data_IF_560182299216
#
_entry.id   IF_560182299216
#
_cell.length_a   1.000
_cell.length_b   1.000
_cell.length_c   1.000
_cell.angle_alpha   90.00
_cell.angle_beta   90.00
_cell.angle_gamma   90.00
#
_symmetry.space_group_name_H-M   'P 1'
#
loop_
_entity.id
_entity.type
_entity.pdbx_description
1 polymer ?
#
# COMPACT_ATOMS: atom_id res chain seq x y z
N UNK A 1 51.21 -13.44 16.26
CA UNK A 1 51.69 -12.87 14.75
C UNK A 1 52.47 -11.27 15.13
N UNK A 2 53.48 -10.58 15.05
CA UNK A 2 53.29 -9.73 15.26
C UNK A 2 52.71 -8.37 14.73
N UNK A 3 53.36 -7.20 15.56
CA UNK A 3 52.11 -5.88 15.23
C UNK A 3 52.65 -5.43 13.75
N UNK A 4 54.24 -5.16 13.34
CA UNK A 4 54.77 -5.35 12.47
C UNK A 4 53.99 -5.87 11.27
N UNK A 5 53.86 -7.12 11.15
CA UNK A 5 53.62 -7.89 9.90
C UNK A 5 52.03 -7.22 9.56
N UNK A 6 50.75 -7.16 10.66
CA UNK A 6 49.15 -6.81 10.58
C UNK A 6 49.60 -5.84 9.95
N UNK A 7 50.79 -4.63 10.41
CA UNK A 7 50.93 -3.01 9.80
C UNK A 7 50.63 -3.26 8.26
N UNK A 8 52.32 -3.87 7.99
CA UNK A 8 52.94 -4.09 6.69
C UNK A 8 51.74 -4.47 5.73
N UNK A 9 51.02 -5.79 5.49
CA UNK A 9 49.82 -6.39 5.46
C UNK A 9 48.58 -5.49 5.26
N UNK A 10 48.12 -4.63 5.86
CA UNK A 10 47.49 -3.48 6.00
C UNK A 10 47.59 -2.19 4.77
N UNK A 11 49.36 -2.04 5.26
CA UNK A 11 49.30 -1.16 3.58
C UNK A 11 49.24 -1.46 2.14
N UNK A 12 49.67 -2.68 2.25
CA UNK A 12 49.79 -3.38 0.96
C UNK A 12 48.55 -3.47 0.46
N UNK A 13 47.73 -4.38 1.37
CA UNK A 13 46.11 -4.41 0.89
C UNK A 13 45.38 -3.21 0.52
N UNK A 14 45.95 -1.60 1.19
CA UNK A 14 45.28 -0.43 0.35
C UNK A 14 45.81 0.16 -0.37
N UNK A 15 46.87 -0.25 -0.40
CA UNK A 15 47.57 0.52 -1.62
C UNK A 15 47.14 -0.59 -2.79
N UNK A 16 47.36 -1.57 -3.19
CA UNK A 16 46.52 -2.77 -4.28
C UNK A 16 44.97 -2.21 -4.32
N UNK A 17 44.23 -2.32 -3.35
CA UNK A 17 43.04 -1.27 -3.42
C UNK A 17 42.51 -0.40 -4.39
N UNK A 18 43.64 0.97 -4.04
CA UNK A 18 43.66 2.14 -4.25
C UNK A 18 44.04 1.91 -6.15
N UNK A 19 45.22 0.86 -6.22
CA UNK A 19 45.88 0.50 -7.16
C UNK A 19 44.10 0.17 -8.38
N UNK A 20 43.76 -0.43 -7.83
CA UNK A 20 42.61 -1.38 -9.09
C UNK A 20 41.46 -0.42 -8.53
N UNK A 21 41.23 0.61 -7.86
CA UNK A 21 40.14 1.82 -8.54
C UNK A 21 40.67 2.85 -9.16
N UNK A 22 41.98 3.14 -9.01
CA UNK A 22 42.33 4.37 -10.00
C UNK A 22 42.62 3.47 -11.59
N UNK A 23 42.85 2.24 -11.96
CA UNK A 23 42.32 1.54 -13.36
C UNK A 23 41.21 1.43 -13.61
N UNK A 24 40.31 0.99 -12.31
CA UNK A 24 38.75 1.10 -12.80
C UNK A 24 38.00 2.67 -13.38
N UNK A 25 38.43 3.70 -12.69
CA UNK A 25 37.92 4.98 -13.17
C UNK A 25 38.89 5.35 -14.59
N UNK A 26 40.24 5.42 -14.57
CA UNK A 26 40.41 5.69 -16.04
C UNK A 26 39.84 5.10 -16.88
N UNK A 27 39.14 3.24 -17.24
CA UNK A 27 38.69 3.17 -17.65
C UNK A 27 37.08 3.71 -17.64
N UNK A 28 36.51 3.78 -16.75
CA UNK A 28 35.28 4.51 -16.77
C UNK A 28 35.00 6.06 -17.35
N UNK A 29 36.20 6.62 -17.64
CA UNK A 29 36.60 8.24 -17.60
C UNK A 29 37.10 7.72 -19.32
N UNK A 30 36.96 6.39 -19.93
CA UNK A 30 37.48 6.86 -21.31
C UNK A 30 39.33 7.20 -21.50
N UNK A 31 39.97 6.81 -20.57
CA UNK A 31 41.57 7.18 -20.22
C UNK A 31 41.86 6.02 -19.86
N UNK A 32 43.65 6.40 -20.62
CA UNK A 32 44.60 5.30 -20.34
C UNK A 32 44.65 5.64 -18.62
N UNK A 33 44.96 4.44 -18.02
CA UNK A 33 45.77 4.27 -17.13
C UNK A 33 46.38 6.17 -16.50
N UNK A 34 47.61 6.09 -17.42
CA UNK A 34 48.11 7.01 -17.06
C UNK A 34 47.72 8.26 -17.38
N UNK A 35 46.92 8.64 -17.70
CA UNK A 35 46.49 10.03 -18.66
C UNK A 35 45.42 10.47 -17.09
N UNK A 36 44.97 9.83 -16.20
CA UNK A 36 44.27 10.12 -15.00
C UNK A 36 44.93 10.59 -14.28
N UNK A 37 45.71 11.69 -14.11
CA UNK A 37 46.56 12.15 -13.10
C UNK A 37 46.05 12.33 -11.95
N UNK A 38 46.91 12.15 -10.54
CA UNK A 38 46.88 12.20 -9.45
C UNK A 38 45.94 12.92 -8.84
N UNK A 39 45.75 14.58 -9.58
CA UNK A 39 45.40 15.57 -9.07
C UNK A 39 43.48 15.30 -9.53
N UNK A 40 43.46 14.52 -10.96
CA UNK A 40 42.13 14.39 -11.32
C UNK A 40 41.52 13.01 -10.86
N UNK A 41 41.88 11.99 -10.18
CA UNK A 41 41.94 10.94 -8.91
C UNK A 41 41.41 11.40 -7.98
N UNK A 42 42.06 12.36 -7.47
CA UNK A 42 42.11 13.00 -6.10
C UNK A 42 40.14 13.53 -6.04
N UNK A 43 40.04 14.07 -7.19
CA UNK A 43 38.84 15.01 -7.45
C UNK A 43 37.65 13.96 -7.56
N UNK A 44 37.89 12.65 -8.15
CA UNK A 44 36.75 11.51 -7.78
C UNK A 44 36.39 11.15 -6.74
N UNK A 45 38.12 10.83 -6.02
CA UNK A 45 37.40 10.94 -4.69
C UNK A 45 36.22 11.85 -3.48
N UNK A 46 36.97 12.73 -3.93
CA UNK A 46 35.92 14.31 -3.16
C UNK A 46 34.71 13.85 -3.93
N UNK A 47 34.69 13.21 -5.36
CA UNK A 47 33.20 13.60 -5.70
C UNK A 47 32.39 12.32 -4.97
N UNK A 48 32.78 11.29 -5.03
CA UNK A 48 32.55 10.10 -4.39
C UNK A 48 31.93 9.77 -2.42
N UNK A 49 32.61 11.12 -2.19
CA UNK A 49 32.46 10.97 -0.68
C UNK A 49 31.89 12.32 -0.60
N UNK A 50 31.23 13.42 -1.40
CA UNK A 50 30.13 13.82 -1.71
C UNK A 50 28.81 13.52 -1.66
N UNK A 51 28.81 12.43 -3.15
CA UNK A 51 28.14 11.50 -3.34
C UNK A 51 27.69 10.22 -2.37
N UNK A 52 28.35 9.78 -1.60
CA UNK A 52 28.10 8.76 -0.64
C UNK A 52 27.81 9.60 0.85
N UNK A 53 27.89 10.45 0.90
CA UNK A 53 27.40 11.55 2.42
C UNK A 53 26.32 11.86 1.37
N UNK A 54 25.38 12.43 0.33
CA UNK A 54 24.35 13.10 0.22
C UNK A 54 23.18 11.67 -0.02
N UNK A 55 23.82 10.71 -0.34
CA UNK A 55 23.07 9.27 -0.30
C UNK A 55 23.04 8.44 1.08
N UNK A 56 23.73 9.00 1.40
CA UNK A 56 23.59 8.20 3.25
C UNK A 56 22.43 9.59 3.95
N UNK A 57 22.85 10.41 3.56
CA UNK A 57 22.24 11.57 4.17
C UNK A 57 20.66 11.66 3.47
N UNK A 58 20.54 11.67 2.42
CA UNK A 58 18.66 11.17 1.78
C UNK A 58 18.20 9.77 2.19
N UNK A 59 18.78 8.77 2.64
CA UNK A 59 18.50 7.32 3.16
C UNK A 59 18.27 7.79 4.65
N UNK A 60 19.10 8.49 5.32
CA UNK A 60 18.63 8.80 6.61
C UNK A 60 17.09 9.60 6.92
N UNK A 61 17.03 10.56 5.81
CA UNK A 61 16.10 11.92 5.86
C UNK A 61 14.65 10.73 5.51
N UNK A 62 14.91 9.78 4.68
CA UNK A 62 14.20 8.82 3.73
C UNK A 62 13.37 7.82 5.19
N UNK A 63 14.20 6.99 5.91
CA UNK A 63 13.92 6.36 7.10
C UNK A 63 13.73 7.30 7.83
N UNK A 64 14.01 8.43 8.49
CA UNK A 64 13.04 9.19 9.39
C UNK A 64 11.46 9.32 8.86
N UNK A 65 11.54 9.54 7.33
CA UNK A 65 10.38 9.92 7.07
C UNK A 65 8.94 9.14 7.01
N UNK A 66 9.69 7.92 6.78
CA UNK A 66 9.20 6.34 7.05
C UNK A 66 8.57 5.91 8.08
N UNK A 67 9.58 5.85 8.64
CA UNK A 67 9.12 5.79 10.60
C UNK A 67 7.75 7.04 11.03
N UNK A 68 7.58 7.81 10.62
CA UNK A 68 6.52 8.61 10.42
C UNK A 68 5.23 8.33 10.30
N UNK A 69 4.11 8.31 11.40
CA UNK A 69 2.78 7.96 11.29
C UNK A 69 2.32 8.99 9.62
N UNK A 70 1.44 8.46 8.26
CA UNK A 70 1.33 9.45 7.29
C UNK A 70 0.52 10.32 7.61
N UNK A 71 -0.26 10.40 8.24
CA UNK A 71 -0.95 11.96 8.40
C UNK A 71 -0.22 12.95 8.93
N UNK A 72 1.47 12.62 9.68
CA UNK A 72 2.47 13.57 9.95
C UNK A 72 2.93 14.32 8.76
N UNK A 73 3.00 13.72 7.65
CA UNK A 73 3.42 14.32 6.44
C UNK A 73 1.87 15.22 5.27
N UNK A 74 1.32 15.25 6.24
CA UNK A 74 -0.16 15.88 5.68
C UNK A 74 0.06 17.47 6.02
N UNK A 75 -0.30 18.73 5.10
CA UNK A 75 0.21 19.96 5.34
C UNK A 75 -0.50 20.56 6.69
N UNK A 76 0.23 21.59 6.87
CA UNK A 76 -0.55 22.41 7.92
C UNK A 76 -1.33 22.99 7.19
N UNK A 77 -3.25 23.54 8.06
CA UNK A 77 -3.57 24.16 7.39
C UNK A 77 -3.45 25.47 6.69
N UNK A 78 -3.85 25.74 5.72
CA UNK A 78 -3.75 26.93 4.66
C UNK A 78 -4.51 28.32 5.52
N UNK A 79 -3.94 29.42 5.24
CA UNK A 79 -4.90 30.58 5.67
C UNK A 79 -6.36 30.55 5.97
N UNK A 80 -6.77 30.74 7.21
CA UNK A 80 -8.06 30.70 7.15
C UNK A 80 -9.13 29.34 7.31
N UNK A 81 -8.37 27.97 7.42
CA UNK A 81 -8.17 27.21 7.94
C UNK A 81 -8.44 26.18 8.81
N UNK A 82 -9.08 25.53 9.80
CA UNK A 82 -8.43 24.67 11.03
C UNK A 82 -8.23 23.41 10.45
N UNK A 83 -7.35 22.53 11.29
CA UNK A 83 -6.93 21.10 11.38
C UNK A 83 -7.16 20.45 12.40
N UNK A 84 -8.22 19.53 12.53
CA UNK A 84 -8.48 18.58 13.46
C UNK A 84 -8.19 16.71 13.09
N UNK A 85 -8.36 16.23 13.92
CA UNK A 85 -8.12 14.69 14.11
C UNK A 85 -9.48 13.98 13.25
N UNK A 86 -10.09 12.78 12.17
CA UNK A 86 -11.01 12.49 11.89
C UNK A 86 -11.84 12.22 13.23
N UNK A 87 -13.45 12.41 12.89
CA UNK A 87 -13.98 11.71 13.95
C UNK A 87 -15.18 11.13 13.41
N UNK A 88 -16.03 10.29 14.17
CA UNK A 88 -16.52 9.05 13.38
C UNK A 88 -18.02 10.29 12.72
N UNK A 89 -18.16 11.27 13.42
CA UNK A 89 -19.39 12.26 12.84
C UNK A 89 -18.56 12.80 11.78
N UNK A 90 -17.90 12.95 10.93
CA UNK A 90 -17.31 12.90 9.90
C UNK A 90 -17.61 11.94 9.01
N UNK A 91 -18.00 10.60 9.40
CA UNK A 91 -18.44 9.54 8.61
C UNK A 91 -19.47 9.90 7.68
N UNK A 92 -20.83 10.19 8.71
CA UNK A 92 -22.02 10.49 7.90
C UNK A 92 -22.47 11.82 7.25
N UNK A 93 -21.23 12.45 7.02
CA UNK A 93 -21.09 13.46 6.31
C UNK A 93 -20.05 13.57 5.12
N UNK A 94 -19.62 12.73 5.10
CA UNK A 94 -18.55 12.37 3.89
C UNK A 94 -18.37 11.24 3.51
N UNK A 95 -18.83 10.23 3.56
CA UNK A 95 -18.79 8.88 3.39
C UNK A 95 -20.16 9.06 2.28
N UNK A 96 -19.97 8.19 1.29
CA UNK A 96 -21.44 7.82 0.78
C UNK A 96 -21.93 6.11 1.39
N UNK A 97 -22.04 6.33 2.68
CA UNK A 97 -22.61 4.70 2.89
C UNK A 97 -23.71 4.09 2.19
N UNK A 98 -22.49 2.81 1.48
CA UNK A 98 -23.46 1.84 1.08
C UNK A 98 -24.07 0.70 2.23
N UNK A 99 -25.47 1.49 2.36
CA UNK A 99 -26.47 0.43 3.55
C UNK A 99 -26.56 -1.01 2.80
N UNK A 100 -25.44 -1.65 3.34
CA UNK A 100 -25.54 -3.03 3.30
C UNK A 100 -26.66 -3.58 3.76
N UNK A 101 -27.10 -3.32 4.98
CA UNK A 101 -27.99 -4.16 5.64
C UNK A 101 -29.41 -3.64 5.07
N UNK A 102 -29.38 -2.57 4.50
CA UNK A 102 -30.57 -1.70 3.59
C UNK A 102 -30.62 -2.56 1.78
N UNK A 103 -29.49 -2.89 1.52
CA UNK A 103 -29.01 -3.59 0.68
C UNK A 103 -30.21 -4.74 0.12
N UNK A 104 -30.74 -4.93 -1.05
CA UNK A 104 -32.10 -5.76 -1.04
C UNK A 104 -31.52 -6.91 -1.85
N UNK A 105 -29.93 -6.87 -2.70
CA UNK A 105 -28.90 -8.09 -2.68
C UNK A 105 -28.17 -8.58 -1.95
N UNK A 106 -28.37 -8.40 -0.60
CA UNK A 106 -27.36 -9.08 0.53
C UNK A 106 -27.96 -9.91 1.06
N UNK A 107 -28.70 -11.23 0.80
CA UNK A 107 -29.56 -11.96 1.38
C UNK A 107 -29.51 -11.65 3.02
N UNK A 108 -30.66 -12.18 3.26
CA UNK A 108 -30.45 -11.98 4.54
C UNK A 108 -30.35 -12.69 5.99
N UNK A 109 -29.72 -14.17 5.23
CA UNK A 109 -28.37 -15.12 6.11
C UNK A 109 -27.32 -14.58 6.14
N UNK A 110 -26.51 -13.71 4.91
CA UNK A 110 -25.72 -13.20 5.78
C UNK A 110 -25.97 -11.72 6.52
N UNK A 111 -26.53 -10.84 5.98
CA UNK A 111 -27.25 -9.86 7.63
C UNK A 111 -27.01 -9.92 8.69
N UNK A 112 -27.41 -11.77 9.03
CA UNK A 112 -27.29 -11.67 10.47
C UNK A 112 -26.39 -12.84 11.16
N UNK A 113 -25.63 -13.36 10.08
CA UNK A 113 -24.46 -14.57 10.24
C UNK A 113 -23.56 -13.62 12.07
N UNK A 114 -23.11 -13.84 12.52
CA UNK A 114 -22.50 -14.31 13.69
C UNK A 114 -20.74 -13.21 13.31
N UNK A 115 -20.63 -14.72 12.47
CA UNK A 115 -19.51 -14.46 11.97
C UNK A 115 -18.86 -13.05 10.81
N UNK A 116 -20.38 -12.59 10.16
CA UNK A 116 -20.03 -11.70 9.37
C UNK A 116 -19.77 -10.60 9.88
N UNK A 117 -20.78 -10.30 11.60
CA UNK A 117 -21.20 -9.23 12.27
C UNK A 117 -19.59 -9.05 13.46
N UNK A 118 -19.15 -10.14 13.34
CA UNK A 118 -17.50 -10.10 14.04
C UNK A 118 -16.57 -9.88 13.23
N UNK A 119 -16.65 -10.11 11.81
CA UNK A 119 -15.61 -9.30 10.96
C UNK A 119 -16.18 -8.22 10.55
N UNK A 120 -17.30 -7.28 10.48
CA UNK A 120 -17.42 -6.01 10.42
C UNK A 120 -16.86 -5.06 11.44
N UNK A 121 -17.27 -5.75 12.61
CA UNK A 121 -16.96 -5.15 13.87
C UNK A 121 -14.90 -5.03 14.09
N UNK A 122 -14.40 -5.84 13.65
CA UNK A 122 -13.04 -6.27 13.63
C UNK A 122 -12.65 -5.08 12.28
N UNK A 123 -13.19 -5.15 11.34
CA UNK A 123 -12.84 -3.81 10.20
C UNK A 123 -13.41 -2.96 10.45
N UNK A 124 -14.59 -2.35 11.49
CA UNK A 124 -14.61 -1.44 12.18
C UNK A 124 -13.51 -0.48 12.82
N UNK A 125 -12.49 -1.45 13.96
CA UNK A 125 -11.51 -1.21 14.60
C UNK A 125 -10.56 -0.85 13.84
N UNK A 126 -10.06 -1.42 12.56
CA UNK A 126 -8.91 -1.30 11.90
C UNK A 126 -9.38 -0.23 11.03
N UNK A 127 -10.30 0.12 10.52
CA UNK A 127 -10.47 1.27 10.11
C UNK A 127 -10.66 2.61 10.72
N UNK A 128 -10.92 2.39 11.51
CA UNK A 128 -11.02 3.94 13.13
C UNK A 128 -9.47 4.32 12.97
N UNK A 129 -8.36 2.81 13.40
CA UNK A 129 -7.06 2.67 13.22
C UNK A 129 -6.21 2.80 12.73
N UNK A 130 -6.52 2.81 11.27
CA UNK A 130 -5.99 3.25 10.38
C UNK A 130 -6.58 4.88 9.61
N UNK A 131 -7.96 5.17 9.80
CA UNK A 131 -8.16 7.03 9.50
C UNK A 131 -7.46 7.74 10.75
N UNK A 132 -7.35 7.11 12.08
CA UNK A 132 -6.56 8.01 12.71
C UNK A 132 -4.52 8.12 12.91
N UNK A 133 -4.18 6.92 11.72
CA UNK A 133 -2.70 7.25 11.54
C UNK A 133 -2.69 7.86 10.01
N UNK A 134 -3.62 8.17 9.16
CA UNK A 134 -3.81 8.70 7.96
C UNK A 134 -4.54 9.69 7.62
N UNK A 135 -5.39 9.68 8.28
CA UNK A 135 -7.03 10.85 8.16
C UNK A 135 -6.62 12.39 8.88
N UNK A 136 -6.40 13.92 8.39
CA UNK A 136 -6.79 15.11 8.83
C UNK A 136 -7.63 15.70 8.24
N UNK A 137 -9.13 16.11 9.23
CA UNK A 137 -10.08 16.99 8.57
C UNK A 137 -9.48 18.49 8.58
N UNK A 138 -9.93 18.84 7.75
CA UNK A 138 -9.71 21.00 7.25
C UNK A 138 -10.87 21.39 7.25
N UNK A 139 -11.43 22.16 7.95
CA UNK A 139 -12.41 23.06 7.93
C UNK A 139 -12.69 24.28 7.89
N UNK A 140 -13.18 25.13 7.30
CA UNK A 140 -13.14 26.56 6.42
C UNK A 140 -14.23 27.16 6.18
N UNK A 141 -15.11 27.80 6.88
CA UNK A 141 -16.52 28.25 7.41
C UNK A 141 -17.33 26.90 6.96
N UNK A 142 -18.42 26.43 5.71
CA UNK A 142 -19.03 25.52 5.67
C UNK A 142 -18.25 24.04 4.93
N UNK A 143 -17.36 24.99 4.54
CA UNK A 143 -16.20 23.43 3.59
C UNK A 143 -15.85 22.16 4.74
N UNK A 144 -16.10 21.21 4.31
CA UNK A 144 -14.92 20.23 4.83
C UNK A 144 -14.66 19.18 4.01
N UNK A 145 -12.85 19.31 4.37
CA UNK A 145 -12.19 18.73 3.58
C UNK A 145 -11.58 17.02 4.26
N UNK A 146 -11.77 15.98 4.26
CA UNK A 146 -10.97 14.85 4.87
C UNK A 146 -9.57 14.44 4.03
N UNK A 147 -8.56 14.95 4.10
CA UNK A 147 -7.30 14.86 3.46
C UNK A 147 -6.36 12.92 3.78
N UNK A 148 -6.50 12.15 3.55
CA UNK A 148 -6.01 10.97 3.64
C UNK A 148 -4.79 10.99 2.92
N UNK A 149 -3.40 10.54 3.34
CA UNK A 149 -2.51 10.02 3.13
C UNK A 149 -2.21 8.86 3.24
N UNK A 150 -2.42 7.58 2.29
CA UNK A 150 -2.30 6.20 2.74
C UNK A 150 -0.55 5.51 2.05
N UNK A 151 -0.14 4.87 2.76
CA UNK A 151 1.13 3.71 2.52
C UNK A 151 0.41 2.36 1.55
N UNK A 152 0.58 2.34 0.27
CA UNK A 152 0.02 1.19 -0.23
C UNK A 152 1.02 0.51 0.59
N UNK A 153 0.93 -0.40 0.96
CA UNK A 153 1.91 -2.42 1.16
C UNK A 153 1.55 -2.75 -0.40
N UNK A 154 2.88 -3.43 -1.36
CA UNK A 154 2.83 -4.20 -1.35
C UNK A 154 2.80 -5.56 -0.51
N UNK A 155 1.66 -6.36 -1.32
CA UNK A 155 0.92 -7.42 -0.25
C UNK A 155 1.41 -8.77 -1.74
N UNK A 156 2.82 -8.86 -0.62
CA UNK A 156 3.77 -10.40 -1.48
C UNK A 156 2.97 -11.43 -1.70
N UNK A 157 3.23 -12.22 -2.42
CA UNK A 157 2.38 -13.44 -2.55
C UNK A 157 0.90 -13.84 -3.65
N UNK A 158 0.16 -14.84 -3.66
CA UNK A 158 -0.64 -15.50 -4.75
C UNK A 158 -2.09 -14.36 -4.36
N UNK A 159 -2.20 -14.18 -2.83
CA UNK A 159 -3.32 -13.75 -2.32
C UNK A 159 -3.54 -12.41 -2.66
N UNK A 160 -1.69 -11.37 -2.54
CA UNK A 160 -1.73 -10.17 -3.00
C UNK A 160 -1.86 -9.97 -4.38
N UNK A 161 -1.58 -11.02 -5.52
CA UNK A 161 -1.74 -10.97 -6.69
C UNK A 161 -3.26 -11.15 -6.75
N UNK A 162 -4.15 -11.50 -6.11
CA UNK A 162 -5.78 -11.75 -6.07
C UNK A 162 -6.50 -10.25 -5.73
N UNK A 163 -5.70 -10.06 -4.72
CA UNK A 163 -6.24 -8.83 -4.37
C UNK A 163 -5.79 -7.52 -5.58
N UNK A 164 -4.81 -7.80 -6.11
CA UNK A 164 -4.48 -6.63 -6.97
C UNK A 164 -4.97 -6.33 -8.36
N UNK A 165 -5.30 -7.91 -8.65
CA UNK A 165 -6.17 -7.90 -9.85
C UNK A 165 -7.65 -7.40 -9.31
N UNK A 166 -8.34 -7.83 -8.17
CA UNK A 166 -9.58 -7.03 -8.49
C UNK A 166 -10.12 -5.50 -7.90
N UNK A 167 -8.60 -5.36 -7.21
CA UNK A 167 -8.28 -3.31 -7.11
C UNK A 167 -8.37 -3.14 -8.82
N UNK A 168 -7.60 -3.67 -9.64
CA UNK A 168 -7.38 -3.22 -11.17
C UNK A 168 -8.77 -3.17 -11.63
N UNK A 169 -9.50 -4.31 -11.31
CA UNK A 169 -11.03 -4.38 -12.45
C UNK A 169 -11.96 -3.42 -11.57
N UNK A 170 -11.86 -3.31 -10.35
CA UNK A 170 -12.81 -2.40 -9.25
C UNK A 170 -12.56 -0.72 -9.63
N UNK A 171 -10.88 -0.50 -10.20
CA UNK A 171 -10.86 0.85 -10.95
C UNK A 171 -11.46 0.51 -12.27
N UNK A 172 -10.82 -0.38 -13.32
CA UNK A 172 -11.45 -0.02 -14.39
C UNK A 172 -12.89 0.02 -14.59
N UNK A 173 -13.30 -0.55 -13.39
CA UNK A 173 -14.82 0.13 -13.33
C UNK A 173 -15.53 1.08 -13.01
N UNK A 174 -14.63 1.37 -12.39
CA UNK A 174 -14.87 3.16 -11.59
C UNK A 174 -14.66 4.24 -13.09
N UNK A 175 -15.55 4.93 -12.71
CA UNK A 175 -15.40 6.36 -13.74
C UNK A 175 -14.51 7.22 -12.91
N UNK A 176 -13.19 7.66 -13.78
CA UNK A 176 -12.92 8.91 -12.86
C UNK A 176 -12.36 9.52 -13.73
N UNK A 177 -12.41 11.35 -13.84
CA UNK A 177 -11.68 12.18 -14.49
C UNK A 177 -10.37 13.09 -13.87
N UNK A 178 -9.55 13.22 -15.24
CA UNK A 178 -8.81 14.57 -14.09
C UNK A 178 -9.51 15.68 -13.89
N UNK A 179 -8.71 15.86 -12.58
CA UNK A 179 -9.14 17.21 -11.80
C UNK A 179 -8.01 18.34 -11.76
N UNK A 180 -6.94 17.85 -11.39
CA UNK A 180 -5.55 18.71 -11.51
C UNK A 180 -4.24 17.92 -11.42
N UNK A 181 -2.83 18.62 -11.74
CA UNK A 181 -2.11 18.49 -11.70
C UNK A 181 -1.22 19.57 -10.85
N UNK A 182 -0.82 18.75 -9.61
CA UNK A 182 -0.25 19.49 -8.04
C UNK A 182 0.62 19.03 -7.90
N UNK A 183 1.79 19.75 -8.13
CA UNK A 183 3.63 19.05 -7.59
C UNK A 183 3.89 17.75 -8.42
N UNK A 184 3.78 17.83 -9.67
CA UNK A 184 3.98 16.89 -10.72
C UNK A 184 3.17 15.47 -10.06
N UNK A 185 1.87 15.75 -9.10
CA UNK A 185 0.78 14.60 -9.49
C UNK A 185 -0.63 14.51 -10.02
N UNK A 186 -0.80 14.05 -10.86
CA UNK A 186 -2.22 13.90 -11.06
C UNK A 186 -3.37 13.46 -10.75
N UNK A 187 -4.23 14.17 -10.44
CA UNK A 187 -5.18 14.50 -9.13
C UNK A 187 -6.50 13.70 -10.33
N UNK A 188 -7.50 13.09 -9.64
CA UNK A 188 -8.85 12.82 -10.29
C UNK A 188 -9.69 12.24 -9.80
N UNK A 189 -11.08 13.08 -10.31
CA UNK A 189 -12.24 12.97 -9.18
C UNK A 189 -13.00 11.49 -9.65
N UNK A 190 -13.21 10.78 -8.69
CA UNK A 190 -13.90 9.32 -9.04
C UNK A 190 -15.29 9.39 -8.39
N UNK A 191 -16.20 9.11 -9.42
CA UNK A 191 -17.68 8.82 -9.64
C UNK A 191 -17.94 7.84 -9.20
N UNK A 192 -17.02 6.53 -8.81
CA UNK A 192 -17.78 5.63 -8.16
C UNK A 192 -17.84 3.99 -9.20
N UNK A 193 -18.46 3.17 -9.08
CA UNK A 193 -18.45 1.99 -9.27
C UNK A 193 -18.98 1.42 -10.47
N UNK A 194 -20.57 2.84 -10.50
CA UNK A 194 -21.64 2.17 -11.33
C UNK A 194 -22.41 3.96 -11.92
N UNK A 195 -21.66 5.01 -11.98
CA UNK A 195 -21.97 6.18 -12.97
C UNK A 195 -20.87 6.81 -13.33
N UNK A 196 -21.63 7.19 -14.87
CA UNK A 196 -20.73 8.00 -15.83
C UNK A 196 -20.96 9.82 -15.12
N UNK A 197 -21.91 9.70 -14.09
CA UNK A 197 -22.16 10.89 -13.56
C UNK A 197 -22.34 10.83 -12.02
N UNK A 198 -22.18 11.87 -11.48
CA UNK A 198 -21.98 12.64 -10.16
C UNK A 198 -23.78 12.49 -9.82
N UNK A 199 -24.21 11.70 -8.78
CA UNK A 199 -25.09 12.12 -8.22
C UNK A 199 -25.05 13.40 -7.40
N UNK A 200 -25.93 14.62 -7.72
CA UNK A 200 -25.49 16.18 -7.23
C UNK A 200 -25.30 16.79 -5.84
N UNK A 201 -25.66 15.54 -4.46
CA UNK A 201 -25.19 15.50 -3.45
C UNK A 201 -24.72 14.77 -2.97
N UNK A 202 -23.79 13.69 -3.91
CA UNK A 202 -22.88 12.25 -3.52
C UNK A 202 -21.24 13.32 -3.37
N UNK A 203 -20.54 12.96 -2.15
CA UNK A 203 -19.17 13.45 -2.07
C UNK A 203 -18.17 13.05 -2.97
N UNK A 204 -17.41 14.48 -3.06
CA UNK A 204 -16.71 14.05 -3.77
C UNK A 204 -15.47 13.45 -3.62
N UNK A 205 -14.18 12.28 -4.29
CA UNK A 205 -13.43 11.77 -3.98
C UNK A 205 -12.57 11.27 -5.09
N UNK A 206 -11.66 13.18 -4.69
CA UNK A 206 -10.22 13.22 -5.60
C UNK A 206 -8.85 12.23 -4.95
N UNK A 207 -8.26 11.53 -5.83
CA UNK A 207 -7.17 10.55 -5.65
C UNK A 207 -5.83 11.35 -6.31
N UNK A 208 -4.98 11.30 -6.10
CA UNK A 208 -3.84 11.12 -6.50
C UNK A 208 -2.70 10.23 -6.00
N UNK A 209 -1.48 9.75 -6.86
CA UNK A 209 -0.63 8.57 -6.41
C UNK A 209 0.66 8.90 -7.14
N UNK A 210 1.37 8.39 -5.77
CA UNK A 210 2.82 9.18 -5.67
C UNK A 210 3.60 7.74 -6.21
N UNK A 211 3.57 7.46 -6.89
CA UNK A 211 4.35 5.73 -8.13
C UNK A 211 3.33 5.25 -6.94
N UNK A 212 3.85 3.75 -6.43
CA UNK A 212 3.09 2.72 -6.56
C UNK A 212 3.15 2.37 -4.55
N UNK A 213 3.66 3.20 -4.20
CA UNK A 213 3.97 3.65 -2.63
C UNK A 213 2.78 4.05 -1.89
N UNK A 214 2.41 5.60 -2.41
CA UNK A 214 1.39 6.75 -1.77
C UNK A 214 0.39 6.86 -2.25
N UNK A 215 -0.68 6.63 -1.77
CA UNK A 215 -2.40 7.17 -2.69
C UNK A 215 -2.42 8.28 -1.29
N UNK A 216 -2.93 9.86 -2.02
CA UNK A 216 -3.54 10.80 -1.55
C UNK A 216 -4.90 11.11 -2.01
N UNK A 217 -5.82 10.60 -0.67
CA UNK A 217 -6.89 10.80 -0.92
C UNK A 217 -7.59 11.64 -0.42
N UNK A 218 -8.62 12.25 -0.80
CA UNK A 218 -9.31 13.79 -0.75
C UNK A 218 -11.10 13.50 -0.67
N UNK A 219 -11.61 13.66 0.87
CA UNK A 219 -13.00 13.50 0.05
C UNK A 219 -13.79 14.78 0.81
N UNK A 220 -14.56 14.80 0.23
CA UNK A 220 -15.61 16.27 0.47
C UNK A 220 -16.71 16.37 0.15
N UNK A 221 -17.49 17.21 0.70
CA UNK A 221 -19.14 17.36 0.03
C UNK A 221 -19.21 17.87 -1.00
N UNK A 222 -20.35 18.09 -1.88
CA UNK A 222 -20.34 18.17 -3.30
C UNK A 222 -20.72 19.75 -3.59
N UNK A 223 -20.55 20.66 -2.63
CA UNK A 223 -20.66 21.53 -2.48
C UNK A 223 -19.29 22.40 -2.39
N UNK A 224 -18.49 21.80 -1.89
CA UNK A 224 -16.75 22.28 -1.92
C UNK A 224 -16.51 22.77 -2.97
N UNK A 225 -15.46 24.21 -3.12
CA UNK A 225 -15.02 24.76 -4.67
C UNK A 225 -13.95 24.41 -4.71
N UNK A 226 -13.49 24.29 -6.33
CA UNK A 226 -12.58 23.48 -6.78
C UNK A 226 -11.16 24.09 -6.35
N UNK A 227 -11.29 25.60 -5.83
CA UNK A 227 -10.03 26.69 -5.61
C UNK A 227 -9.94 26.15 -3.98
N UNK A 228 -11.23 25.97 -3.16
CA UNK A 228 -10.70 25.19 -1.59
C UNK A 228 -9.94 24.38 -1.77
N UNK A 229 -10.25 23.36 -2.37
CA UNK A 229 -9.40 22.06 -2.90
C UNK A 229 -7.96 21.89 -3.14
N UNK A 230 -8.19 23.13 -4.67
CA UNK A 230 -6.34 23.17 -4.71
C UNK A 230 -6.06 24.05 -3.57
N UNK A 231 -6.32 25.03 -3.41
CA UNK A 231 -5.12 25.54 -1.90
C UNK A 231 -4.86 24.60 -1.03
N UNK A 232 -5.61 23.47 -0.51
CA UNK A 232 -5.23 22.70 0.15
C UNK A 232 -4.42 21.54 -0.52
N UNK A 233 -4.40 21.04 -1.78
CA UNK A 233 -3.62 20.12 -2.55
C UNK A 233 -1.87 20.41 -2.90
N UNK A 234 -2.16 22.19 -3.05
CA UNK A 234 -1.01 23.36 -3.08
C UNK A 234 -0.43 22.94 -1.72
N UNK A 235 -0.48 23.34 -0.78
CA UNK A 235 -0.01 23.36 0.48
C UNK A 235 0.75 22.03 1.06
N UNK A 236 0.38 20.74 0.33
CA UNK A 236 1.20 19.33 0.56
C UNK A 236 2.93 19.82 0.44
N UNK A 237 3.53 19.53 0.89
CA UNK A 237 5.31 19.39 0.48
C UNK A 237 5.52 18.25 0.18
N UNK A 238 5.22 18.16 -1.22
CA UNK A 238 5.67 16.88 -2.40
C UNK A 238 7.05 16.56 -2.44
N UNK A 239 7.95 17.51 -2.00
CA UNK A 239 9.50 17.37 -2.16
C UNK A 239 9.88 16.15 -0.65
N UNK A 240 8.89 16.40 0.39
CA UNK A 240 9.00 15.16 1.78
C UNK A 240 8.12 13.96 1.44
N UNK A 241 7.41 13.94 0.47
CA UNK A 241 6.20 13.34 -0.15
C UNK A 241 7.24 12.34 -0.61
N UNK A 242 7.87 12.67 -2.07
CA UNK A 242 8.77 12.60 -2.95
C UNK A 242 9.98 11.58 -2.32
N UNK A 243 10.68 12.26 -1.39
CA UNK A 243 11.75 12.08 -0.36
C UNK A 243 11.42 10.41 0.43
N UNK A 244 9.96 10.36 0.76
CA UNK A 244 9.74 9.46 1.84
C UNK A 244 9.76 8.09 0.80
N UNK A 245 9.53 8.35 -0.43
CA UNK A 245 9.63 6.77 -1.22
C UNK A 245 10.70 6.27 -1.36
N UNK A 246 10.79 4.87 -1.32
CA UNK A 246 12.53 4.07 -2.02
C UNK A 246 12.61 4.26 -3.00
N UNK A 247 12.23 4.75 -3.99
CA UNK A 247 12.66 5.44 -5.08
C UNK A 247 12.21 6.61 -5.57
N UNK A 248 12.69 7.52 -5.15
CA UNK A 248 12.10 9.16 -5.63
C UNK A 248 11.71 9.49 -7.08
N UNK A 249 10.64 9.81 -7.21
CA UNK A 249 10.31 10.32 -8.97
C UNK A 249 10.82 11.47 -9.32
N UNK A 250 11.11 11.32 -10.97
CA UNK A 250 11.95 12.39 -10.92
C UNK A 250 10.67 13.51 -11.29
N UNK A 251 10.47 15.05 -11.61
CA UNK A 251 8.85 15.59 -11.79
C UNK A 251 8.06 16.04 -10.72
N UNK A 252 8.33 15.11 -9.55
CA UNK A 252 7.47 15.31 -8.37
C UNK A 252 8.17 16.37 -7.26
N UNK A 253 7.84 17.43 -7.18
CA UNK A 253 7.99 18.30 -5.99
C UNK A 253 7.37 19.68 -5.85
N UNK A 254 7.53 20.43 -4.97
CA UNK A 254 6.76 21.54 -4.67
C UNK A 254 7.64 22.66 -5.83
N UNK A 255 8.77 22.76 -6.49
CA UNK A 255 9.48 23.17 -7.24
C UNK A 255 8.96 23.20 -8.78
N UNK A 256 7.68 22.21 -9.38
CA UNK A 256 6.89 21.89 -10.41
C UNK A 256 6.41 22.91 -10.99
N UNK A 257 6.41 23.76 -12.17
CA UNK A 257 6.11 25.20 -12.46
C UNK A 257 4.54 24.64 -12.61
N UNK A 258 3.48 25.64 -12.23
CA UNK A 258 2.09 26.02 -11.53
C UNK A 258 1.46 26.30 -13.48
N UNK A 259 0.67 25.09 -13.29
CA UNK A 259 0.33 25.49 -14.95
C UNK A 259 -0.68 26.10 -14.93
N UNK A 260 -1.81 26.46 -15.99
CA UNK A 260 -3.19 26.84 -16.02
C UNK A 260 -4.21 25.92 -15.43
N UNK A 261 -5.26 26.35 -15.11
CA UNK A 261 -6.23 24.89 -14.59
C UNK A 261 -6.73 24.29 -15.57
N UNK A 262 -7.24 25.04 -16.88
CA UNK A 262 -7.21 23.74 -18.26
C UNK A 262 -6.44 22.67 -18.97
N UNK A 263 -5.17 23.41 -18.89
CA UNK A 263 -3.64 22.65 -18.63
C UNK A 263 -3.72 21.56 -18.04
N UNK A 264 -3.58 21.80 -16.98
CA UNK A 264 -3.38 21.21 -15.77
C UNK A 264 -4.66 19.98 -15.71
N UNK A 265 -5.90 20.08 -16.14
CA UNK A 265 -6.73 19.50 -15.94
C UNK A 265 -6.58 18.53 -17.01
N UNK A 266 -5.98 18.77 -18.37
CA UNK A 266 -5.82 18.01 -19.53
C UNK A 266 -4.42 16.98 -19.30
N UNK A 267 -3.57 17.43 -18.62
CA UNK A 267 -2.31 16.79 -18.37
C UNK A 267 -2.92 15.56 -17.19
N UNK A 268 -3.58 15.62 -16.16
CA UNK A 268 -3.93 15.00 -15.21
C UNK A 268 -5.15 13.84 -15.92
N UNK A 269 -5.95 14.05 -16.49
CA UNK A 269 -6.73 13.58 -17.58
C UNK A 269 -5.76 12.80 -18.41
N UNK A 270 -4.86 12.64 -19.31
CA UNK A 270 -3.69 11.92 -20.20
C UNK A 270 -3.22 11.14 -18.78
N UNK A 271 -2.28 11.90 -17.99
CA UNK A 271 -1.86 10.92 -17.04
C UNK A 271 -2.93 9.84 -16.59
N UNK A 272 -3.96 9.87 -15.88
CA UNK A 272 -4.98 8.77 -15.81
C UNK A 272 -5.47 7.87 -16.93
N UNK A 273 -5.71 8.46 -17.73
CA UNK A 273 -5.71 7.13 -19.18
C UNK A 273 -4.18 6.35 -19.21
N UNK A 274 -3.13 6.81 -19.47
CA UNK A 274 -2.53 5.99 -19.67
C UNK A 274 -1.67 5.32 -18.30
N UNK A 275 -1.90 5.62 -17.29
CA UNK A 275 -1.70 4.76 -15.15
C UNK A 275 -3.32 3.31 -15.85
N UNK A 276 -4.48 3.48 -16.14
CA UNK A 276 -5.22 3.04 -16.29
C UNK A 276 -5.57 1.76 -17.36
N UNK A 277 -4.47 2.63 -18.88
CA UNK A 277 -3.72 1.35 -19.62
C UNK A 277 -2.91 0.49 -19.27
N UNK A 278 -1.97 0.91 -18.56
CA UNK A 278 -0.89 0.41 -17.89
C UNK A 278 -1.96 -0.94 -17.11
N UNK A 279 -2.73 -0.56 -15.98
CA UNK A 279 -3.36 -1.28 -15.53
C UNK A 279 -3.95 -2.27 -16.18
N UNK A 280 -4.65 -2.17 -17.12
CA UNK A 280 -5.18 -2.75 -18.21
C UNK A 280 -4.49 -3.96 -18.48
N UNK A 281 -3.22 -3.46 -19.16
CA UNK A 281 -2.37 -4.42 -19.48
C UNK A 281 -1.37 -5.55 -18.37
N UNK A 282 -1.02 -5.17 -17.36
CA UNK A 282 -0.78 -5.56 -15.94
C UNK A 282 -2.05 -6.88 -15.71
N UNK A 283 -3.06 -6.17 -15.58
CA UNK A 283 -4.11 -7.34 -15.47
C UNK A 283 -4.57 -7.95 -16.48
N UNK A 284 -3.93 -7.93 -18.09
CA UNK A 284 -4.20 -9.05 -18.85
C UNK A 284 -2.89 -10.19 -18.44
N UNK A 285 -1.80 -9.37 -18.59
CA UNK A 285 -0.20 -10.34 -18.47
C UNK A 285 -0.66 -10.90 -16.80
N UNK A 286 -1.29 -10.62 -16.19
CA UNK A 286 -1.57 -11.51 -14.26
C UNK A 286 -2.48 -12.58 -14.88
N UNK A 287 -3.42 -12.42 -15.54
CA UNK A 287 -4.80 -13.36 -15.66
C UNK A 287 -3.88 -13.90 -16.76
N UNK A 288 -2.68 -13.97 -17.67
CA UNK A 288 -2.23 -15.25 -18.93
C UNK A 288 -1.05 -15.98 -17.93
N UNK A 289 -0.81 -15.03 -16.94
CA UNK A 289 0.51 -15.93 -15.58
C UNK A 289 -0.34 -17.07 -15.04
N UNK A 290 -1.82 -16.65 -14.40
CA UNK A 290 -2.50 -17.48 -13.71
C UNK A 290 -3.51 -18.92 -14.79
N UNK A 291 -3.49 -18.68 -15.87
CA UNK A 291 -3.69 -19.85 -16.84
C UNK A 291 -2.97 -20.37 -17.08
N UNK A 292 -1.26 -20.25 -17.20
CA UNK A 292 -0.30 -20.47 -17.57
C UNK A 292 0.16 -21.43 -15.93
N UNK A 293 -0.56 -21.16 -14.57
CA UNK A 293 -0.44 -22.14 -14.01
C UNK A 293 -1.32 -22.78 -13.46
N UNK A 294 -2.54 -22.72 -14.23
CA UNK A 294 -3.55 -22.96 -13.69
C UNK A 294 -3.30 -24.62 -14.44
N UNK A 295 -2.86 -24.69 -16.45
CA UNK A 295 -2.74 -25.58 -17.05
C UNK A 295 -1.71 -26.74 -17.04
N UNK A 296 -0.45 -25.76 -16.14
CA UNK A 296 0.53 -26.42 -15.27
C UNK A 296 0.02 -27.51 -14.23
N UNK A 297 -0.72 -27.05 -13.47
CA UNK A 297 -1.11 -27.76 -12.12
C UNK A 297 -1.99 -28.67 -13.12
N UNK A 298 -3.05 -28.73 -13.84
CA UNK A 298 -3.64 -29.87 -14.25
C UNK A 298 -2.77 -30.58 -15.09
N UNK A 299 -1.67 -30.46 -15.60
CA UNK A 299 -0.80 -31.27 -16.15
C UNK A 299 0.07 -32.02 -15.23
N UNK A 300 0.30 -31.33 -14.41
CA UNK A 300 1.26 -31.82 -13.11
C UNK A 300 -0.07 -32.64 -12.12
N UNK A 301 -1.49 -32.96 -12.48
CA UNK A 301 -2.38 -33.64 -11.74
C UNK A 301 -2.09 -35.01 -11.92
N UNK A 302 -0.98 -35.45 -12.77
CA UNK A 302 -0.27 -37.08 -13.09
C UNK A 302 0.63 -37.09 -11.70
N UNK A 303 1.03 -35.89 -11.04
CA UNK A 303 2.06 -35.88 -9.99
C UNK A 303 1.21 -35.52 -9.10
N UNK A 304 -0.10 -35.42 -8.38
CA UNK A 304 -0.97 -34.39 -7.23
C UNK A 304 -0.17 -34.55 -5.81
N UNK A 305 0.95 -35.48 -5.12
CA UNK A 305 1.27 -35.40 -4.02
C UNK A 305 2.52 -34.14 -3.76
N UNK A 306 3.35 -33.76 -4.84
CA UNK A 306 4.19 -32.54 -4.57
C UNK A 306 3.88 -31.27 -4.87
N UNK A 307 2.70 -31.09 -5.23
CA UNK A 307 2.27 -29.27 -5.61
C UNK A 307 1.29 -28.86 -4.07
N UNK A 308 1.08 -29.52 -3.40
CA UNK A 308 0.48 -29.77 -1.99
C UNK A 308 1.77 -29.13 -1.08
N UNK A 309 2.90 -29.80 -1.23
CA UNK A 309 3.87 -28.46 0.19
C UNK A 309 4.59 -27.77 -0.40
N UNK A 310 4.19 -27.25 -1.92
CA UNK A 310 4.77 -25.91 -2.45
C UNK A 310 3.66 -24.70 -2.11
N UNK A 311 2.55 -24.65 -1.52
CA UNK A 311 1.03 -24.01 -1.49
C UNK A 311 0.78 -23.95 -0.27
N UNK A 312 2.18 -24.33 1.07
CA UNK A 312 1.53 -24.32 2.42
C UNK A 312 0.19 -24.82 3.00
N UNK A 313 -0.79 -25.56 1.88
CA UNK A 313 -1.99 -25.63 2.05
C UNK A 313 -1.87 -27.05 2.41
N UNK A 314 -0.87 -28.00 2.65
CA UNK A 314 -1.11 -29.12 4.12
C UNK A 314 -0.03 -28.36 5.28
N UNK A 315 -1.10 -28.04 6.02
CA UNK A 315 -0.69 -28.12 7.31
C UNK A 315 -1.07 -29.85 8.13
N UNK A 316 -0.10 -30.07 8.13
CA UNK A 316 0.03 -31.88 8.79
C UNK A 316 -1.04 -32.56 9.45
N UNK A 317 -1.34 -33.73 8.79
CA UNK A 317 -1.38 -34.83 9.81
C UNK A 317 -0.99 -35.85 9.38
N UNK A 318 0.40 -36.39 9.31
CA UNK A 318 0.98 -37.23 8.90
C UNK A 318 0.82 -38.39 10.06
N UNK A 319 -0.26 -39.25 9.88
CA UNK A 319 -0.59 -40.18 10.70
C UNK A 319 -2.26 -40.62 11.03
N UNK A 320 -2.85 -41.13 9.89
CA UNK A 320 -4.04 -41.87 10.28
C UNK A 320 -3.77 -43.13 9.23
N UNK A 321 -3.98 -44.33 9.50
CA UNK A 321 -3.85 -45.66 9.48
C UNK A 321 -4.93 -46.28 8.46
N UNK A 322 -5.40 -46.10 7.43
CA UNK A 322 -6.61 -46.84 6.74
C UNK A 322 -6.93 -48.16 7.18
N UNK A 323 -7.71 -48.08 8.11
CA UNK A 323 -8.34 -49.23 8.29
C UNK A 323 -9.45 -50.04 6.67
N UNK A 324 -8.46 -51.47 6.45
CA UNK A 324 -8.95 -52.39 5.96
C UNK A 324 -10.46 -52.90 5.68
N UNK A 325 -11.29 -53.20 5.24
CA UNK A 325 -12.28 -53.48 4.63
C UNK A 325 -13.72 -52.68 4.73
N UNK A 326 -13.56 -52.37 3.25
CA UNK A 326 -15.04 -52.25 2.69
C UNK A 326 -15.03 -53.07 1.48
N UNK A 327 -15.78 -53.44 0.98
CA UNK A 327 -16.49 -54.43 -0.31
C UNK A 327 -17.00 -54.11 -1.73
N UNK A 328 -15.92 -53.80 -2.36
CA UNK A 328 -16.60 -53.82 -3.94
C UNK A 328 -18.80 -54.27 -4.00
N UNK A 329 -18.97 -53.14 -4.91
CA UNK A 329 -19.88 -54.02 -5.74
C UNK A 329 -19.49 -53.84 -7.31
N UNK A 330 -19.36 -55.30 -7.64
CA UNK A 330 -19.84 -55.63 -8.52
C UNK A 330 -20.21 -54.72 -9.74
N UNK A 331 -19.83 -54.99 -10.68
CA UNK A 331 -19.67 -54.54 -12.49
C UNK A 331 -21.39 -55.18 -12.91
N UNK A 332 -21.93 -54.07 -13.68
CA UNK A 332 -22.72 -54.61 -14.84
C UNK A 332 -22.82 -53.58 -15.75
N UNK A 333 -22.72 -53.66 -16.98
CA UNK A 333 -22.63 -53.88 -18.04
C UNK A 333 -23.39 -52.99 -18.68
N UNK A 334 -22.87 -52.34 -20.19
CA UNK A 334 -23.73 -51.51 -20.93
C UNK A 334 -25.11 -51.89 -21.88
N UNK A 335 -25.55 -50.72 -22.30
CA UNK A 335 -24.85 -50.84 -23.86
C UNK A 335 -25.45 -49.00 -24.06
N UNK A 336 -25.20 -48.78 -25.07
CA UNK A 336 -24.91 -47.42 -25.47
C UNK A 336 -26.14 -46.54 -26.41
N UNK A 337 -25.41 -45.24 -26.82
CA UNK A 337 -26.37 -44.35 -27.41
C UNK A 337 -25.61 -43.57 -28.03
N UNK A 338 -25.45 -43.50 -29.19
CA UNK A 338 -24.74 -42.63 -30.11
C UNK A 338 -25.79 -40.92 -30.04
N UNK A 339 -24.98 -40.22 -31.12
CA UNK A 339 -25.44 -39.00 -31.85
C UNK A 339 -25.44 -38.02 -30.71
N UNK A 340 -25.45 -36.69 -31.14
CA UNK A 340 -25.09 -35.52 -32.07
C UNK A 340 -24.24 -34.55 -31.85
N UNK A 341 -23.78 -34.06 -33.42
CA UNK A 341 -22.78 -33.08 -33.04
C UNK A 341 -23.99 -32.43 -33.72
N UNK A 342 -25.20 -31.28 -32.59
CA UNK A 342 -25.61 -29.99 -32.92
C UNK A 342 -25.04 -28.25 -33.31
N UNK A 343 -23.89 -28.17 -34.88
CA UNK A 343 -24.14 -27.02 -34.96
C UNK A 343 -25.03 -25.71 -34.19
N UNK A 344 -24.25 -25.13 -33.37
CA UNK A 344 -24.70 -23.33 -32.69
C UNK A 344 -24.45 -22.46 -33.77
N UNK A 345 -25.74 -21.98 -34.30
CA UNK A 345 -25.64 -21.13 -35.08
C UNK A 345 -25.51 -19.63 -34.02
N UNK A 346 -25.01 -18.36 -34.56
CA UNK A 346 -24.07 -17.35 -34.15
C UNK A 346 -25.81 -16.44 -33.66
N UNK A 347 -25.73 -15.76 -32.27
CA UNK A 347 -26.48 -14.77 -31.33
C UNK A 347 -26.47 -14.35 -30.34
N UNK A 348 -26.17 -13.30 -29.80
CA UNK A 348 -25.76 -12.54 -29.02
C UNK A 348 -26.22 -12.33 -27.52
N UNK A 349 -25.88 -13.48 -26.23
CA UNK A 349 -25.80 -13.43 -25.16
C UNK A 349 -25.20 -12.34 -24.27
N UNK A 350 -25.64 -11.77 -23.67
CA UNK A 350 -25.09 -11.19 -22.31
C UNK A 350 -24.82 -12.12 -21.30
N UNK A 351 -24.03 -12.39 -20.78
CA UNK A 351 -24.02 -13.45 -19.44
C UNK A 351 -22.55 -13.34 -18.65
N UNK A 352 -22.42 -12.34 -18.58
CA UNK A 352 -20.85 -12.37 -18.20
C UNK A 352 -21.33 -12.61 -16.57
N UNK A 353 -21.66 -13.57 -16.01
CA UNK A 353 -21.97 -13.92 -14.23
C UNK A 353 -20.91 -15.62 -14.43
N UNK A 354 -19.99 -15.77 -14.34
CA UNK A 354 -19.19 -17.10 -13.93
C UNK A 354 -18.12 -17.08 -12.95
N UNK A 355 -16.97 -15.92 -13.29
CA UNK A 355 -16.07 -15.57 -11.98
C UNK A 355 -16.28 -15.35 -10.78
N UNK A 356 -17.08 -14.67 -10.20
CA UNK A 356 -17.02 -14.49 -9.20
C UNK A 356 -17.62 -15.62 -7.83
N UNK A 357 -18.74 -16.31 -8.70
CA UNK A 357 -19.14 -17.56 -8.04
C UNK A 357 -18.09 -19.28 -7.59
N UNK A 358 -16.94 -19.02 -8.05
CA UNK A 358 -15.83 -20.06 -7.97
C UNK A 358 -14.58 -19.73 -6.93
N UNK A 359 -14.72 -18.10 -6.82
CA UNK A 359 -13.65 -17.90 -5.81
C UNK A 359 -14.21 -18.37 -4.22
N UNK A 360 -15.68 -18.03 -4.08
CA UNK A 360 -15.70 -18.26 -2.62
C UNK A 360 -16.18 -19.78 -1.98
N UNK A 361 -15.57 -20.68 -3.18
CA UNK A 361 -15.30 -22.35 -2.72
C UNK A 361 -14.01 -22.58 -2.25
N UNK A 362 -13.37 -21.33 -2.88
CA UNK A 362 -11.72 -22.07 -2.40
C UNK A 362 -10.93 -21.31 -0.99
N UNK A 363 -12.03 -20.47 -0.22
CA UNK A 363 -11.54 -20.22 1.14
C UNK A 363 -12.47 -20.73 2.11
N UNK A 364 -13.55 -21.50 1.99
CA UNK A 364 -14.42 -21.61 3.09
C UNK A 364 -14.02 -23.30 3.23
N UNK A 365 -13.60 -23.69 3.77
CA UNK A 365 -13.04 -25.03 4.41
C UNK A 365 -12.77 -25.33 5.66
N UNK A 366 -13.04 -25.53 6.80
CA UNK A 366 -12.17 -26.10 7.65
C UNK A 366 -12.58 -25.33 9.15
N UNK A 367 -13.75 -25.94 10.15
CA UNK A 367 -14.13 -26.27 11.00
C UNK A 367 -13.42 -26.91 12.02
N UNK A 368 -12.29 -26.54 13.00
CA UNK A 368 -11.90 -27.34 13.71
C UNK A 368 -12.09 -26.24 15.32
N UNK A 369 -12.79 -27.40 16.20
CA UNK A 369 -13.19 -26.92 17.82
C UNK A 369 -11.61 -26.40 18.13
N UNK A 370 -12.11 -25.53 19.73
CA UNK A 370 -10.95 -24.80 20.33
C UNK A 370 -10.36 -25.53 21.25
N UNK A 371 -9.62 -26.11 20.87
CA UNK A 371 -9.13 -26.73 22.41
C UNK A 371 -8.10 -25.89 23.27
N UNK A 372 -8.46 -26.44 24.63
CA UNK A 372 -7.96 -25.23 25.83
C UNK A 372 -6.40 -25.57 25.92
N UNK A 373 -5.45 -24.56 25.46
CA UNK A 373 -4.23 -23.84 26.04
C UNK A 373 -4.06 -23.42 27.10
N UNK A 374 -3.33 -24.76 28.18
CA UNK A 374 -2.80 -24.15 29.61
C UNK A 374 -1.64 -22.87 29.70
N UNK A 375 -1.96 -22.33 30.33
CA UNK A 375 -1.06 -21.23 30.50
C UNK A 375 0.30 -21.98 31.67
N UNK A 376 1.34 -21.83 30.79
CA UNK A 376 2.55 -22.33 31.33
C UNK A 376 3.34 -20.76 31.49
N UNK A 377 3.00 -20.04 32.92
CA UNK A 377 4.25 -18.95 32.96
C UNK A 377 5.56 -19.42 33.21
N UNK A 378 6.64 -18.47 32.47
CA UNK A 378 8.03 -18.95 33.17
C UNK A 378 8.37 -17.52 33.31
N UNK A 379 9.26 -17.17 34.02
CA UNK A 379 9.30 -15.51 34.73
C UNK A 379 10.19 -14.64 34.04
N UNK A 380 9.69 -13.35 34.10
CA UNK A 380 10.95 -12.30 33.60
C UNK A 380 11.96 -12.02 34.32
N UNK A 381 13.22 -12.28 33.54
CA UNK A 381 14.22 -11.72 34.20
C UNK A 381 14.82 -10.58 34.30
N UNK A 382 14.74 -9.71 35.71
CA UNK A 382 15.81 -8.76 35.78
C UNK A 382 16.06 -7.94 34.94
N UNK A 383 15.79 -6.21 34.77
CA UNK A 383 16.86 -5.50 34.51
C UNK A 383 16.84 -4.23 36.05
N UNK A 384 17.99 -4.10 36.25
CA UNK A 384 18.38 -3.53 37.08
C UNK A 384 18.26 -1.84 36.99
N UNK A 385 17.63 -1.23 37.60
CA UNK A 385 17.88 0.03 37.99
C UNK A 385 18.42 1.11 38.55
N UNK A 386 19.82 1.50 37.73
CA UNK A 386 21.15 2.34 38.21
C UNK A 386 20.46 3.66 38.38
N UNK A 387 20.24 4.04 39.93
CA UNK A 387 20.26 5.21 40.32
C UNK A 387 21.62 6.04 40.40
N UNK A 388 21.57 6.95 39.93
CA UNK A 388 22.00 8.45 39.82
C UNK A 388 21.86 9.68 40.72
N UNK A 389 22.41 9.26 41.51
CA UNK A 389 22.70 10.71 42.84
C UNK A 389 23.55 11.86 42.52
N UNK A 390 22.92 13.21 42.25
CA UNK A 390 24.19 14.24 42.48
C UNK A 390 23.04 15.13 41.91
N UNK A 391 22.48 15.88 43.33
CA UNK A 391 23.28 16.69 44.15
C UNK A 391 23.96 18.20 43.56
N UNK A 392 22.94 19.51 44.34
CA UNK A 392 23.13 21.29 44.57
C UNK A 392 22.19 21.36 43.26
N UNK A 393 21.74 23.12 43.38
CA UNK A 393 21.74 23.75 44.53
C UNK A 393 20.95 24.73 44.31
N UNK A 394 19.59 25.19 45.00
CA UNK A 394 19.21 26.53 44.68
C UNK A 394 17.47 26.92 44.46
N UNK A 395 16.63 26.32 45.74
CA UNK A 395 16.55 27.56 46.37
C UNK A 395 15.27 28.84 45.72
N UNK A 396 14.17 28.82 45.87
CA UNK A 396 13.22 28.40 47.16
C UNK A 396 11.75 29.90 46.78
N UNK A 397 10.64 29.42 47.18
CA UNK A 397 9.35 30.32 47.22
C UNK A 397 8.78 30.54 46.09
N UNK A 398 7.28 30.33 45.99
CA UNK A 398 6.39 30.32 46.90
C UNK A 398 5.22 30.40 46.74
N UNK A 399 4.27 29.82 47.59
CA UNK A 399 2.86 28.61 47.52
C UNK A 399 1.99 30.40 47.56
N UNK A 400 1.01 29.90 46.94
CA UNK A 400 -0.75 30.39 47.19
C UNK A 400 -0.80 31.77 47.43
N UNK A 401 -1.58 31.80 46.60
CA UNK A 401 -3.26 33.06 46.72
C UNK A 401 -4.02 32.65 45.85
N UNK A 402 -5.24 32.41 46.63
CA UNK A 402 -6.87 32.19 46.20
C UNK A 402 -7.33 33.52 46.71
N UNK A 403 -8.25 34.68 45.52
CA UNK A 403 -8.65 35.81 46.06
C UNK A 403 -9.94 34.89 45.12
N UNK A 404 -10.88 34.84 45.87
CA UNK A 404 -12.09 35.75 46.53
C UNK A 404 -13.16 36.43 45.76
N UNK A 405 -14.39 35.98 45.17
CA UNK A 405 -15.58 36.57 44.40
C UNK A 405 -15.61 37.88 45.06
N UNK A 406 -16.46 38.62 44.30
CA UNK A 406 -17.10 39.94 44.84
C UNK A 406 -17.45 40.92 43.90
N UNK A 407 -18.46 41.01 42.86
CA UNK A 407 -19.17 42.00 42.45
C UNK A 407 -20.56 41.41 42.06
#
# INVERSE_FOLDING_TARGET
MSKLYLGAFVCLTATAAVGVDYVNQSRMAGMAAVELGPVAYLGTLKSRFVDTRSAMEAKALRDRLRGLQPRKLLPEPPEGWTRRDYAEADIARLEKRYDIAGDAFVPDALKNDPTMKMLSQMNDNAVADADAREVYVYEKDDALIALRLKRRRDVDGMAGVGLKMVEANLNAMSSAEGFAMVGGVAYRDNFGLFGSERAPDSPRIIIGRLGDELEISLRTRADVSDDDILALLTAIDYDQLNASLETPLAGIGNAVPTVDRETSRAMAEAQTERENDALRERGKAAEAQLMNLATKINDDKSGLTAAGAALGLVTGDAGATVPEGMSAPKAAEAPGQALSLQEATAGPASGGGGFFGSLSKLWGGGTSKPGQASVVAKPSSKADIKISRGAGDGCTQGIGKRCAVGN
#
